data_IF_655091099199
#
_entry.id   IF_655091099199
#
_cell.length_a   1.000
_cell.length_b   1.000
_cell.length_c   1.000
_cell.angle_alpha   90.00
_cell.angle_beta   90.00
_cell.angle_gamma   90.00
#
_symmetry.space_group_name_H-M   'P 1'
#
loop_
_entity.id
_entity.type
_entity.pdbx_description
1 polymer ?
#
# COMPACT_ATOMS: atom_id res chain seq x y z
N UNK A 1 9.94 -52.90 -2.23
CA UNK A 1 9.47 -52.77 -0.72
C UNK A 1 9.00 -51.43 -0.52
N UNK A 2 10.03 -50.47 -1.37
CA UNK A 2 10.06 -49.20 -0.88
C UNK A 2 8.77 -48.50 -1.84
N UNK A 3 8.77 -48.77 -2.98
CA UNK A 3 7.13 -48.52 -3.59
C UNK A 3 6.15 -48.18 -2.76
N UNK A 4 5.74 -49.27 -2.46
CA UNK A 4 5.01 -49.79 -1.26
C UNK A 4 4.50 -48.97 -0.22
N UNK A 5 5.70 -48.72 0.59
CA UNK A 5 6.40 -47.87 1.67
C UNK A 5 5.44 -46.38 1.16
N UNK A 6 6.09 -45.57 -0.14
CA UNK A 6 5.46 -44.51 -0.53
C UNK A 6 4.19 -44.63 -0.71
N UNK A 7 3.45 -45.46 -1.15
CA UNK A 7 1.95 -45.56 -1.31
C UNK A 7 1.46 -45.45 -0.51
N UNK A 8 1.87 -46.57 0.27
CA UNK A 8 1.16 -46.64 1.44
C UNK A 8 1.12 -44.96 2.43
N UNK A 9 2.15 -44.41 2.55
CA UNK A 9 2.84 -42.84 2.85
C UNK A 9 2.02 -42.36 2.43
N UNK A 10 1.48 -41.80 0.96
CA UNK A 10 0.77 -40.97 0.35
C UNK A 10 -1.15 -41.30 0.75
N UNK A 11 -1.31 -42.88 0.93
CA UNK A 11 -2.79 -43.17 1.33
C UNK A 11 -3.34 -42.82 2.59
N UNK A 12 -1.97 -43.09 3.61
CA UNK A 12 -2.35 -42.66 4.93
C UNK A 12 -2.73 -41.22 5.35
N UNK A 13 -1.90 -40.39 4.16
CA UNK A 13 -2.15 -38.94 4.05
C UNK A 13 -3.26 -38.69 3.69
N UNK A 14 -3.66 -39.19 2.72
CA UNK A 14 -4.74 -38.67 2.46
C UNK A 14 -6.40 -39.41 2.21
N UNK A 15 -6.06 -40.29 3.34
CA UNK A 15 -7.47 -41.58 4.02
C UNK A 15 -7.21 -41.61 5.07
N UNK A 16 -6.29 -40.92 6.18
CA UNK A 16 -5.95 -41.57 7.79
C UNK A 16 -5.94 -43.09 7.86
N UNK A 17 -5.63 -43.70 8.74
CA UNK A 17 -5.33 -44.62 9.34
C UNK A 17 -6.97 -45.63 9.50
N UNK A 18 -7.66 -44.38 9.60
CA UNK A 18 -9.43 -44.94 10.37
C UNK A 18 -10.00 -45.37 8.76
N UNK A 19 -9.60 -44.42 7.79
CA UNK A 19 -10.18 -44.39 6.53
C UNK A 19 -9.43 -45.72 5.52
N UNK A 20 -8.25 -46.43 5.37
CA UNK A 20 -7.26 -46.96 5.09
C UNK A 20 -8.01 -48.37 5.54
N UNK A 21 -8.62 -48.72 6.72
CA UNK A 21 -9.06 -50.22 7.78
C UNK A 21 -10.52 -49.69 6.76
N UNK A 22 -11.28 -49.01 6.91
CA UNK A 22 -12.58 -48.99 6.03
C UNK A 22 -12.41 -49.44 4.92
N UNK A 23 -11.31 -48.86 3.74
CA UNK A 23 -11.26 -49.18 2.35
C UNK A 23 -11.06 -50.61 2.14
N UNK A 24 -10.25 -51.25 3.31
CA UNK A 24 -9.79 -52.89 3.14
C UNK A 24 -10.84 -53.43 3.53
N UNK A 25 -11.77 -53.32 4.45
CA UNK A 25 -13.26 -53.36 4.78
C UNK A 25 -13.92 -54.04 3.22
N UNK A 26 -13.82 -52.86 2.88
CA UNK A 26 -14.41 -52.60 1.24
C UNK A 26 -14.12 -53.99 0.24
N UNK A 27 -13.14 -53.94 0.61
CA UNK A 27 -12.38 -54.79 -0.61
C UNK A 27 -12.88 -56.38 0.03
N UNK A 28 -12.60 -56.39 0.78
CA UNK A 28 -13.30 -57.68 1.40
C UNK A 28 -14.62 -57.79 1.60
N UNK A 29 -15.15 -57.96 1.74
CA UNK A 29 -16.59 -57.49 1.64
C UNK A 29 -16.77 -58.14 0.05
N UNK A 30 -16.19 -57.03 -1.09
CA UNK A 30 -16.30 -57.41 -2.14
C UNK A 30 -15.73 -58.83 -2.79
N UNK A 31 -14.79 -59.08 -2.23
CA UNK A 31 -14.08 -60.48 -2.66
C UNK A 31 -14.99 -61.59 -2.17
N UNK A 32 -14.96 -61.39 -0.53
CA UNK A 32 -16.34 -62.03 0.29
C UNK A 32 -17.93 -62.43 -0.72
N UNK A 33 -18.39 -61.54 -1.18
CA UNK A 33 -19.37 -61.50 -2.07
C UNK A 33 -18.97 -62.17 -3.28
N UNK A 34 -18.03 -61.80 -4.27
CA UNK A 34 -17.22 -62.85 -4.86
C UNK A 34 -17.16 -64.06 -5.02
N UNK A 35 -16.75 -64.74 -3.90
CA UNK A 35 -16.06 -65.63 -3.41
C UNK A 35 -17.35 -66.51 -3.40
N UNK A 36 -18.69 -66.50 -2.65
CA UNK A 36 -19.62 -66.55 -2.49
C UNK A 36 -20.84 -67.20 -3.27
N UNK A 37 -20.68 -66.27 -4.17
CA UNK A 37 -21.12 -66.36 -5.53
C UNK A 37 -20.82 -67.41 -6.07
N UNK A 38 -19.15 -67.63 -6.28
CA UNK A 38 -18.40 -68.56 -6.91
C UNK A 38 -18.90 -69.73 -6.52
N UNK A 39 -19.18 -70.36 -5.20
CA UNK A 39 -19.28 -71.20 -4.63
C UNK A 39 -21.09 -71.83 -4.78
N UNK A 40 -21.21 -70.66 -4.46
CA UNK A 40 -23.60 -71.12 -4.87
C UNK A 40 -23.52 -71.65 -6.32
N UNK A 41 -22.91 -70.76 -7.20
CA UNK A 41 -23.02 -71.34 -9.04
C UNK A 41 -22.24 -72.52 -9.27
N UNK A 42 -21.10 -72.70 -8.75
CA UNK A 42 -20.76 -74.03 -8.66
C UNK A 42 -21.47 -75.30 -7.88
N UNK A 43 -22.09 -74.51 -7.02
CA UNK A 43 -22.68 -75.81 -6.34
C UNK A 43 -24.23 -76.43 -7.30
N UNK A 44 -24.90 -75.30 -7.47
CA UNK A 44 -26.21 -75.07 -8.61
C UNK A 44 -25.66 -75.74 -10.07
N UNK A 45 -24.46 -75.57 -10.65
CA UNK A 45 -24.18 -75.96 -11.87
C UNK A 45 -24.24 -77.88 -11.66
N UNK A 46 -23.56 -78.12 -10.52
CA UNK A 46 -23.61 -79.40 -10.24
C UNK A 46 -24.62 -80.38 -9.94
N UNK A 47 -25.81 -79.57 -9.41
CA UNK A 47 -26.84 -80.34 -9.27
C UNK A 47 -28.06 -80.84 -9.45
N UNK A 48 -28.13 -78.99 -10.40
CA UNK A 48 -29.54 -78.81 -11.36
C UNK A 48 -29.08 -78.69 -13.19
N UNK A 49 -29.72 -79.07 -14.07
CA UNK A 49 -29.63 -78.35 -15.17
C UNK A 49 -30.57 -76.99 -15.48
N UNK A 50 -29.89 -76.09 -15.69
CA UNK A 50 -30.20 -74.67 -15.89
C UNK A 50 -31.42 -74.33 -17.32
N UNK A 51 -30.85 -75.35 -17.72
CA UNK A 51 -31.63 -75.86 -19.34
C UNK A 51 -32.71 -76.90 -19.51
N UNK A 52 -33.98 -76.92 -19.07
CA UNK A 52 -34.79 -77.93 -19.47
C UNK A 52 -35.14 -78.06 -21.01
N UNK A 53 -34.43 -78.85 -21.65
CA UNK A 53 -35.47 -79.39 -23.02
C UNK A 53 -34.93 -77.97 -24.12
N UNK A 54 -33.73 -77.18 -23.67
CA UNK A 54 -33.35 -76.38 -24.82
C UNK A 54 -33.97 -74.91 -25.36
N UNK A 55 -35.61 -74.59 -24.99
CA UNK A 55 -36.37 -73.94 -25.15
C UNK A 55 -36.29 -72.68 -23.92
N UNK A 56 -36.30 -72.78 -22.81
CA UNK A 56 -36.95 -72.28 -21.34
C UNK A 56 -35.94 -72.35 -20.23
N UNK A 57 -35.66 -71.40 -19.54
CA UNK A 57 -35.04 -71.19 -18.58
C UNK A 57 -36.29 -71.37 -17.64
N UNK A 58 -35.46 -72.43 -16.18
CA UNK A 58 -36.69 -72.33 -15.30
C UNK A 58 -36.72 -71.55 -14.42
N UNK A 59 -38.27 -71.00 -14.40
CA UNK A 59 -38.48 -69.28 -13.85
C UNK A 59 -38.48 -69.69 -12.38
N UNK A 60 -38.67 -71.11 -11.76
CA UNK A 60 -38.44 -71.06 -10.21
C UNK A 60 -36.98 -70.87 -10.20
N UNK A 61 -35.94 -71.90 -10.24
CA UNK A 61 -34.71 -71.82 -10.33
C UNK A 61 -34.17 -70.30 -10.30
N UNK A 62 -34.52 -69.61 -11.06
CA UNK A 62 -33.95 -68.70 -11.43
C UNK A 62 -34.37 -67.79 -10.44
N UNK A 63 -35.88 -67.38 -10.19
CA UNK A 63 -36.23 -66.81 -8.82
C UNK A 63 -35.23 -67.15 -7.43
N UNK A 64 -34.96 -68.08 -6.88
CA UNK A 64 -34.34 -69.20 -5.99
C UNK A 64 -32.68 -68.52 -6.03
N UNK A 65 -32.11 -68.25 -7.25
CA UNK A 65 -30.96 -67.66 -7.58
C UNK A 65 -30.90 -66.36 -7.75
N UNK A 66 -31.96 -65.43 -7.84
CA UNK A 66 -32.64 -64.22 -7.71
C UNK A 66 -32.41 -63.53 -6.73
N UNK A 67 -32.90 -64.64 -5.71
CA UNK A 67 -33.14 -63.98 -4.34
C UNK A 67 -31.62 -64.31 -2.90
N UNK A 68 -31.08 -65.31 -3.66
CA UNK A 68 -29.50 -65.62 -2.74
C UNK A 68 -28.55 -64.49 -3.08
N UNK A 69 -28.66 -64.38 -4.77
CA UNK A 69 -28.40 -63.50 -5.64
C UNK A 69 -28.24 -61.65 -4.83
N UNK A 70 -29.81 -61.46 -4.63
CA UNK A 70 -30.53 -59.90 -4.57
C UNK A 70 -29.97 -60.15 -2.83
N UNK A 71 -30.48 -61.37 -2.30
CA UNK A 71 -30.49 -60.97 -0.10
C UNK A 71 -28.89 -61.04 -0.07
N UNK A 72 -28.59 -61.98 -0.19
CA UNK A 72 -26.67 -62.76 0.15
C UNK A 72 -25.89 -61.48 -0.15
N UNK A 73 -25.82 -61.59 -1.47
CA UNK A 73 -24.55 -61.27 -1.96
C UNK A 73 -24.99 -59.43 -2.36
N UNK A 74 -26.19 -59.64 -2.82
CA UNK A 74 -26.36 -57.58 -2.76
C UNK A 74 -26.45 -57.11 -1.66
N UNK A 75 -26.72 -57.51 -0.11
CA UNK A 75 -26.57 -56.74 0.98
C UNK A 75 -24.86 -56.34 1.38
N UNK A 76 -24.21 -57.72 1.27
CA UNK A 76 -22.71 -57.81 1.49
C UNK A 76 -22.12 -56.39 0.43
N UNK A 77 -22.45 -56.20 -0.74
CA UNK A 77 -22.19 -55.43 -1.99
C UNK A 77 -22.57 -53.90 -1.34
N UNK A 78 -23.63 -54.03 -0.73
CA UNK A 78 -24.45 -52.76 -0.70
C UNK A 78 -24.31 -52.22 0.45
N UNK A 79 -23.19 -52.82 1.78
CA UNK A 79 -22.27 -52.82 2.59
C UNK A 79 -21.34 -52.13 2.57
N UNK A 80 -20.13 -52.68 1.50
CA UNK A 80 -19.11 -52.21 0.31
C UNK A 80 -19.51 -50.50 0.25
N UNK A 81 -20.66 -50.83 -0.89
CA UNK A 81 -21.15 -49.36 -1.96
C UNK A 81 -20.84 -48.22 -0.59
N UNK A 82 -22.40 -48.45 0.83
CA UNK A 82 -21.91 -47.41 1.56
C UNK A 82 -20.82 -47.01 1.89
N UNK A 83 -19.65 -48.07 2.49
CA UNK A 83 -18.39 -47.94 2.98
C UNK A 83 -17.82 -46.71 1.94
N UNK A 84 -17.70 -47.31 0.80
CA UNK A 84 -17.01 -46.45 -0.54
C UNK A 84 -17.47 -44.96 -0.54
N UNK A 85 -18.93 -44.90 -0.71
CA UNK A 85 -19.65 -43.87 -0.80
C UNK A 85 -19.14 -42.50 0.59
N UNK A 86 -19.47 -43.39 1.94
CA UNK A 86 -19.21 -42.54 2.85
C UNK A 86 -17.15 -42.30 2.76
N UNK A 87 -16.57 -43.11 2.46
CA UNK A 87 -15.38 -42.61 2.33
C UNK A 87 -14.82 -41.36 0.96
N UNK A 88 -15.65 -41.72 -0.15
CA UNK A 88 -15.40 -40.53 -1.20
C UNK A 88 -16.13 -39.33 -0.32
N UNK A 89 -17.49 -39.37 0.11
CA UNK A 89 -17.82 -38.03 0.81
C UNK A 89 -16.50 -37.19 1.68
N UNK A 90 -16.34 -38.30 2.17
CA UNK A 90 -15.15 -37.68 3.53
C UNK A 90 -13.85 -37.05 2.96
N UNK A 91 -13.33 -37.57 1.91
CA UNK A 91 -12.10 -37.12 0.89
C UNK A 91 -12.90 -35.52 0.27
N UNK A 92 -13.93 -35.59 -0.26
CA UNK A 92 -14.40 -34.44 -0.86
C UNK A 92 -14.53 -33.56 0.40
N UNK A 93 -14.92 -33.57 1.48
CA UNK A 93 -15.36 -32.55 2.50
C UNK A 93 -13.70 -32.13 3.04
N UNK A 94 -13.18 -32.93 2.57
CA UNK A 94 -11.05 -32.54 3.17
C UNK A 94 -10.95 -31.55 1.58
N UNK A 95 -10.99 -32.32 0.67
CA UNK A 95 -10.72 -31.67 -0.32
C UNK A 95 -10.94 -30.09 -0.49
N UNK A 96 -12.29 -29.79 -0.34
CA UNK A 96 -13.37 -28.49 -0.05
C UNK A 96 -12.56 -27.97 1.31
N UNK A 97 -12.25 -28.04 2.40
CA UNK A 97 -11.56 -27.30 3.23
C UNK A 97 -9.79 -27.10 2.51
N UNK A 98 -9.27 -27.64 2.19
CA UNK A 98 -8.20 -27.36 1.42
C UNK A 98 -8.38 -26.75 0.19
N UNK A 99 -9.20 -26.23 -0.73
CA UNK A 99 -9.44 -25.15 -1.60
C UNK A 99 -9.78 -24.46 -1.03
N UNK A 100 -11.05 -23.55 0.33
CA UNK A 100 -11.09 -23.08 0.78
C UNK A 100 -9.97 -22.51 1.88
N UNK A 101 -9.09 -23.38 2.40
CA UNK A 101 -7.78 -22.16 2.70
C UNK A 101 -6.59 -22.16 1.64
N UNK A 102 -6.73 -22.59 0.64
CA UNK A 102 -5.80 -22.08 -0.83
C UNK A 102 -6.45 -20.99 -1.30
N UNK A 103 -7.98 -20.80 -1.52
CA UNK A 103 -8.74 -19.35 -1.81
C UNK A 103 -8.73 -18.32 -0.99
N UNK A 104 -8.37 -18.55 0.51
CA UNK A 104 -8.38 -17.45 1.72
C UNK A 104 -6.67 -16.99 0.82
N UNK A 105 -5.74 -17.69 1.13
CA UNK A 105 -4.15 -17.39 0.37
C UNK A 105 -4.02 -16.91 -0.26
N UNK A 106 -5.03 -17.39 -1.48
CA UNK A 106 -4.91 -16.52 -3.03
C UNK A 106 -5.36 -14.93 -2.59
N UNK A 107 -6.37 -15.08 -2.12
CA UNK A 107 -7.32 -13.72 -1.59
C UNK A 107 -6.06 -12.66 -0.87
N UNK A 108 -5.29 -13.15 -0.37
CA UNK A 108 -4.42 -12.20 0.50
C UNK A 108 -3.16 -11.61 -0.42
N UNK A 109 -2.97 -12.70 -0.75
CA UNK A 109 -1.88 -12.27 -2.04
C UNK A 109 -2.31 -11.61 -3.39
N UNK A 110 -4.06 -11.53 -4.02
CA UNK A 110 -4.66 -11.43 -4.52
C UNK A 110 -4.38 -9.19 -3.79
N UNK A 111 -4.86 -9.24 -2.52
CA UNK A 111 -4.87 -7.63 -2.31
C UNK A 111 -3.57 -7.40 -1.98
N UNK A 112 -2.54 -8.17 -1.81
CA UNK A 112 -1.20 -7.33 -1.90
C UNK A 112 -0.83 -7.06 -3.50
N UNK A 113 -1.48 -6.93 -4.52
CA UNK A 113 -0.85 -7.41 -5.52
C UNK A 113 -1.67 -5.77 -5.80
N UNK A 114 -3.28 -5.91 -5.55
CA UNK A 114 -3.95 -4.49 -6.24
C UNK A 114 -3.32 -3.81 -5.59
N UNK A 115 -3.00 -3.41 -4.42
CA UNK A 115 -2.22 -2.57 -3.97
C UNK A 115 -1.11 -2.03 -4.53
N UNK A 116 -0.13 -2.91 -4.66
CA UNK A 116 1.45 -2.77 -5.15
C UNK A 116 0.85 -1.99 -6.75
N UNK A 117 0.11 -2.86 -7.40
CA UNK A 117 0.08 -2.46 -8.95
C UNK A 117 -0.93 -0.63 -8.87
N UNK A 118 -1.97 -0.93 -8.12
CA UNK A 118 -2.10 0.56 -7.97
C UNK A 118 -1.26 1.94 -7.59
N UNK A 119 -0.54 1.53 -6.47
CA UNK A 119 0.38 2.13 -5.97
C UNK A 119 1.48 2.36 -6.86
N UNK A 120 1.97 1.64 -7.93
CA UNK A 120 3.34 1.37 -8.74
C UNK A 120 2.34 2.42 -9.90
N UNK A 121 1.44 2.51 -10.31
CA UNK A 121 0.21 3.30 -11.54
C UNK A 121 0.40 4.40 -10.63
N UNK A 122 0.22 4.97 -9.84
CA UNK A 122 -0.03 6.43 -9.41
C UNK A 122 1.08 6.84 -9.09
N UNK A 123 2.37 5.97 -8.84
CA UNK A 123 3.96 6.39 -8.86
C UNK A 123 3.96 6.63 -10.36
N UNK A 124 4.09 5.88 -11.75
CA UNK A 124 4.37 6.20 -12.89
C UNK A 124 3.87 7.48 -13.63
N UNK A 125 1.97 7.66 -12.92
CA UNK A 125 1.43 8.78 -13.38
C UNK A 125 2.05 10.46 -12.60
N UNK A 126 3.03 9.66 -11.21
CA UNK A 126 3.54 11.29 -10.35
C UNK A 126 4.79 11.40 -10.81
N UNK A 127 5.46 10.62 -12.13
CA UNK A 127 6.71 10.68 -12.44
C UNK A 127 6.17 11.41 -14.31
N UNK A 128 5.09 11.01 -14.63
CA UNK A 128 4.58 12.00 -15.98
C UNK A 128 3.92 13.24 -15.30
N UNK A 129 3.94 13.59 -14.80
CA UNK A 129 3.24 14.80 -14.01
C UNK A 129 4.26 15.46 -14.04
N UNK A 130 5.77 15.36 -13.33
CA UNK A 130 6.50 16.18 -13.20
C UNK A 130 7.46 16.16 -14.75
N UNK A 131 7.67 14.78 -15.43
CA UNK A 131 8.04 15.24 -16.83
C UNK A 131 7.29 16.30 -17.61
N UNK A 132 5.77 16.21 -17.38
CA UNK A 132 5.15 17.14 -17.90
C UNK A 132 4.95 18.56 -17.59
N UNK A 133 5.29 18.93 -16.34
CA UNK A 133 5.33 20.06 -15.81
C UNK A 133 6.39 21.54 -16.99
N UNK A 134 5.35 21.90 -16.98
CA UNK A 134 5.98 23.33 -17.92
C UNK A 134 6.13 24.71 -17.64
N UNK A 135 6.99 25.77 -17.64
CA UNK A 135 6.93 26.96 -17.57
C UNK A 135 7.08 27.55 -19.01
N UNK A 136 6.02 28.04 -19.45
CA UNK A 136 6.33 29.03 -20.95
C UNK A 136 7.04 30.47 -20.18
N UNK A 137 7.61 30.77 -21.21
CA UNK A 137 8.75 31.90 -21.75
C UNK A 137 8.67 32.61 -22.98
N UNK A 138 7.84 33.70 -22.48
CA UNK A 138 7.61 34.52 -24.19
C UNK A 138 9.13 35.38 -24.60
N UNK A 139 9.42 35.27 -25.52
CA UNK A 139 10.13 35.89 -25.88
C UNK A 139 9.94 36.71 -27.49
N UNK A 140 10.22 37.93 -27.09
CA UNK A 140 9.87 38.78 -28.58
C UNK A 140 11.48 38.45 -29.62
N UNK A 141 11.00 37.67 -30.57
CA UNK A 141 12.14 37.46 -31.63
C UNK A 141 12.33 39.28 -32.76
N UNK A 142 13.19 39.71 -32.43
CA UNK A 142 13.42 40.94 -33.35
C UNK A 142 13.43 40.82 -34.96
N UNK A 143 14.04 39.40 -35.46
CA UNK A 143 14.12 39.21 -36.60
C UNK A 143 12.86 38.82 -37.02
N UNK A 144 12.08 38.01 -36.58
CA UNK A 144 10.80 38.21 -37.22
C UNK A 144 10.15 38.16 -37.04
N UNK A 145 9.91 40.00 -35.72
CA UNK A 145 8.77 40.44 -35.38
C UNK A 145 7.61 39.92 -34.87
N UNK A 146 8.11 38.40 -33.99
CA UNK A 146 7.25 37.80 -33.62
C UNK A 146 7.13 37.56 -32.21
N UNK A 147 6.01 36.72 -31.50
CA UNK A 147 6.61 36.20 -29.86
C UNK A 147 6.56 35.23 -30.13
N UNK A 148 7.88 34.55 -30.04
CA UNK A 148 8.14 33.18 -29.58
C UNK A 148 8.05 32.01 -28.10
N UNK A 149 7.37 30.87 -27.95
CA UNK A 149 6.65 30.92 -27.09
C UNK A 149 7.97 29.55 -26.84
N UNK A 150 9.34 29.65 -25.71
CA UNK A 150 10.10 28.69 -25.27
C UNK A 150 9.40 28.36 -24.01
N UNK A 151 9.81 26.66 -23.95
CA UNK A 151 9.39 26.13 -22.94
C UNK A 151 10.41 25.26 -21.76
N UNK A 152 10.56 25.68 -20.63
CA UNK A 152 11.10 24.61 -19.72
C UNK A 152 10.68 23.53 -18.66
N UNK A 153 10.60 22.42 -19.13
CA UNK A 153 10.46 21.30 -18.97
C UNK A 153 10.69 20.03 -17.56
N UNK A 154 10.12 19.94 -17.35
CA UNK A 154 10.72 18.40 -16.42
C UNK A 154 10.70 18.87 -14.67
N UNK A 155 12.56 18.57 -15.06
CA UNK A 155 13.27 18.93 -13.43
C UNK A 155 13.60 20.33 -13.85
N UNK A 156 14.43 20.39 -15.23
CA UNK A 156 14.86 22.23 -15.24
C UNK A 156 13.49 22.98 -14.46
N UNK A 157 12.01 22.61 -14.89
CA UNK A 157 11.07 23.62 -14.63
C UNK A 157 10.90 23.71 -13.28
N UNK A 158 11.35 22.21 -12.29
CA UNK A 158 11.39 22.78 -10.94
C UNK A 158 12.64 23.70 -10.70
N UNK A 159 14.02 23.35 -10.91
CA UNK A 159 14.95 24.01 -10.72
C UNK A 159 14.61 25.97 -11.23
N UNK A 160 13.81 26.12 -12.58
CA UNK A 160 13.57 27.76 -12.66
C UNK A 160 12.31 28.06 -11.15
N UNK A 161 11.80 27.43 -10.83
CA UNK A 161 10.75 27.82 -9.30
C UNK A 161 11.94 27.65 -8.02
N UNK A 162 13.04 26.96 -8.07
CA UNK A 162 13.92 27.08 -7.14
C UNK A 162 14.58 28.39 -7.07
N UNK A 163 15.20 28.58 -8.35
CA UNK A 163 15.69 29.80 -8.53
C UNK A 163 14.79 31.09 -8.34
N UNK A 164 13.38 30.96 -8.50
CA UNK A 164 12.85 32.05 -8.27
C UNK A 164 12.44 32.17 -6.69
N UNK A 165 12.53 30.89 -6.21
CA UNK A 165 12.38 31.13 -4.61
C UNK A 165 13.26 31.73 -3.91
N UNK A 166 14.85 31.46 -4.62
CA UNK A 166 16.01 31.85 -3.89
C UNK A 166 16.14 33.51 -4.34
N UNK A 167 15.76 33.83 -5.68
CA UNK A 167 15.63 35.30 -5.52
C UNK A 167 14.92 35.80 -4.83
N UNK A 168 13.81 35.55 -4.42
CA UNK A 168 12.51 35.97 -3.40
C UNK A 168 13.09 36.16 -2.13
N UNK A 169 14.37 35.39 -1.59
CA UNK A 169 14.44 35.51 -0.21
C UNK A 169 15.80 36.46 -0.36
N UNK A 170 16.12 37.07 -1.42
CA UNK A 170 17.60 37.99 -1.20
C UNK A 170 16.48 39.04 -1.69
N UNK A 171 15.31 38.97 -1.82
CA UNK A 171 14.89 40.20 -2.13
C UNK A 171 14.32 40.44 -0.87
N UNK A 172 13.46 39.81 -0.35
CA UNK A 172 12.88 40.02 1.36
C UNK A 172 14.29 40.91 1.98
N UNK A 173 15.49 40.03 2.34
CA UNK A 173 15.96 40.56 2.77
C UNK A 173 16.51 41.88 2.66
N UNK A 174 16.73 42.43 1.29
CA UNK A 174 17.12 43.55 1.14
C UNK A 174 15.60 44.56 1.01
N UNK A 175 14.63 43.80 0.75
CA UNK A 175 13.49 45.06 1.48
C UNK A 175 13.27 45.29 2.60
N UNK A 176 13.60 44.33 3.78
CA UNK A 176 13.65 44.53 5.49
C UNK A 176 14.48 45.57 5.93
N UNK A 177 15.71 45.41 5.24
CA UNK A 177 16.88 46.82 5.53
C UNK A 177 16.34 47.86 4.86
N UNK A 178 15.41 47.90 3.57
CA UNK A 178 14.82 49.40 3.54
C UNK A 178 13.98 49.53 4.38
N UNK A 179 13.17 48.73 4.58
CA UNK A 179 11.59 48.90 5.29
C UNK A 179 12.50 49.58 6.95
N UNK A 180 13.64 48.40 7.32
CA UNK A 180 13.74 49.06 8.57
C UNK A 180 14.34 50.94 8.58
N UNK A 181 14.95 51.33 7.47
CA UNK A 181 14.89 52.72 7.64
C UNK A 181 13.94 53.77 7.06
N UNK A 182 13.20 52.89 6.22
CA UNK A 182 11.32 53.75 5.96
C UNK A 182 11.09 53.54 7.64
N UNK A 183 11.21 52.74 8.35
CA UNK A 183 10.28 52.72 9.80
C UNK A 183 10.81 53.86 10.79
N UNK A 184 12.44 53.85 10.52
CA UNK A 184 12.79 54.75 11.54
C UNK A 184 12.50 56.07 10.90
N UNK A 185 12.60 56.89 9.52
CA UNK A 185 12.00 58.23 9.07
C UNK A 185 10.68 58.23 9.71
N UNK A 186 10.08 57.40 10.11
CA UNK A 186 8.36 57.71 10.90
C UNK A 186 8.86 58.39 12.22
N UNK A 187 9.35 57.62 12.69
CA UNK A 187 9.60 57.40 13.95
C UNK A 187 10.45 58.50 14.83
N UNK A 188 10.93 59.15 13.55
CA UNK A 188 12.36 60.31 14.44
C UNK A 188 11.86 61.87 13.31
N UNK A 189 12.58 62.65 14.01
CA UNK A 189 12.21 63.85 13.97
C UNK A 189 13.24 64.77 13.28
N UNK A 190 14.60 64.38 12.76
CA UNK A 190 15.73 64.10 12.39
C UNK A 190 16.00 63.01 11.43
N UNK A 191 16.53 63.80 9.69
CA UNK A 191 16.52 62.86 8.44
C UNK A 191 17.31 62.31 7.94
N UNK A 192 17.45 61.35 7.41
CA UNK A 192 17.90 61.17 6.61
C UNK A 192 17.37 61.53 5.02
N UNK A 193 18.09 62.44 4.32
CA UNK A 193 17.72 63.40 3.54
C UNK A 193 16.89 62.27 2.00
N UNK A 194 17.22 60.92 1.91
CA UNK A 194 16.26 60.22 1.07
C UNK A 194 15.19 59.54 1.89
N UNK A 195 14.80 59.11 3.07
CA UNK A 195 14.06 58.47 3.59
C UNK A 195 13.10 60.20 4.52
N UNK A 196 11.89 60.22 3.73
CA UNK A 196 11.45 61.63 4.04
C UNK A 196 9.90 60.33 4.96
N UNK A 197 9.26 60.91 5.95
CA UNK A 197 8.10 60.58 6.65
C UNK A 197 7.00 59.67 5.35
N UNK A 198 6.43 60.62 5.02
CA UNK A 198 5.80 60.32 3.47
C UNK A 198 5.99 59.26 2.60
N UNK A 199 7.83 59.04 2.35
CA UNK A 199 8.12 57.60 1.68
C UNK A 199 8.64 56.97 2.30
N UNK A 200 8.84 56.62 3.71
CA UNK A 200 8.49 55.44 4.64
C UNK A 200 7.34 54.86 4.53
N UNK A 201 6.44 55.61 4.57
CA UNK A 201 4.68 54.79 5.20
C UNK A 201 4.67 54.75 3.97
N UNK A 202 4.96 55.14 2.09
CA UNK A 202 4.48 54.53 1.38
C UNK A 202 5.01 53.19 0.85
N UNK A 203 6.52 53.45 1.10
CA UNK A 203 7.23 52.08 1.04
C UNK A 203 6.94 50.82 1.89
N UNK A 204 6.29 51.13 2.96
CA UNK A 204 5.72 49.98 4.09
C UNK A 204 4.16 49.30 3.68
N UNK A 205 3.74 50.69 2.56
CA UNK A 205 2.67 50.07 2.22
C UNK A 205 2.84 49.14 1.39
N UNK A 206 3.70 49.43 0.03
CA UNK A 206 4.38 49.19 -1.11
C UNK A 206 4.85 47.68 -0.76
N UNK A 207 5.26 47.60 0.51
CA UNK A 207 5.88 45.99 1.43
C UNK A 207 5.16 45.43 1.68
N UNK A 208 3.79 45.50 2.37
CA UNK A 208 2.77 45.19 3.21
C UNK A 208 1.56 44.49 1.77
N UNK A 209 1.15 45.27 0.55
CA UNK A 209 0.83 44.88 -0.08
C UNK A 209 1.71 43.64 -1.39
N UNK A 210 2.73 43.81 -1.44
CA UNK A 210 3.85 42.62 -2.33
C UNK A 210 4.15 41.23 -1.37
N UNK A 211 3.88 41.57 -0.08
CA UNK A 211 4.39 40.46 0.81
C UNK A 211 2.75 39.40 1.53
N UNK A 212 2.03 40.96 1.40
CA UNK A 212 0.31 40.76 1.95
C UNK A 212 0.50 40.27 3.61
N UNK A 213 1.72 41.13 4.15
CA UNK A 213 1.75 40.83 5.74
C UNK A 213 3.11 42.48 5.74
N UNK A 214 2.74 43.19 6.63
CA UNK A 214 3.22 44.10 7.49
C UNK A 214 4.79 44.28 7.94
N UNK A 215 5.38 44.76 7.95
CA UNK A 215 7.33 44.60 8.10
C UNK A 215 7.27 45.11 9.91
N UNK A 216 6.16 45.34 10.74
CA UNK A 216 6.48 45.09 11.94
C UNK A 216 5.94 43.79 12.62
N UNK A 217 5.33 42.99 11.18
CA UNK A 217 4.70 41.40 11.94
C UNK A 217 5.96 40.45 11.37
N UNK A 218 6.33 40.72 10.31
CA UNK A 218 7.52 39.91 9.52
C UNK A 218 9.11 40.09 10.46
N UNK A 219 8.87 41.43 11.33
CA UNK A 219 10.08 42.17 12.41
C UNK A 219 9.77 41.21 13.20
N UNK A 220 8.48 41.03 14.16
CA UNK A 220 8.52 40.38 15.27
C UNK A 220 8.57 38.87 15.20
N UNK A 221 8.18 38.34 14.03
CA UNK A 221 8.19 36.64 13.65
C UNK A 221 9.08 36.27 12.67
N UNK A 222 10.64 36.49 12.96
CA UNK A 222 11.47 35.88 11.42
C UNK A 222 10.81 35.04 10.72
N UNK A 223 10.64 33.87 11.67
CA UNK A 223 9.77 32.37 11.03
C UNK A 223 8.96 32.48 9.86
N UNK A 224 8.66 33.29 9.90
CA UNK A 224 7.52 34.07 8.70
C UNK A 224 7.97 34.43 7.39
N UNK A 225 9.32 34.28 7.01
CA UNK A 225 10.35 34.89 6.03
C UNK A 225 9.87 34.03 5.31
N UNK A 226 10.26 32.65 5.40
CA UNK A 226 10.22 31.43 4.35
C UNK A 226 8.83 31.30 3.56
N UNK A 227 7.79 31.18 4.83
CA UNK A 227 6.18 31.27 4.26
C UNK A 227 5.89 32.60 3.55
N UNK A 228 6.28 33.43 3.54
CA UNK A 228 5.85 34.90 3.01
C UNK A 228 6.87 34.48 1.53
N UNK A 229 8.08 34.02 1.29
CA UNK A 229 8.48 33.84 -0.18
C UNK A 229 8.09 32.50 -0.26
N UNK A 230 7.65 31.70 0.28
CA UNK A 230 7.00 30.26 -0.77
C UNK A 230 5.47 30.78 -0.75
N UNK A 231 4.85 31.21 -0.59
CA UNK A 231 3.48 32.26 -0.81
C UNK A 231 3.37 32.80 -2.23
N UNK A 232 4.66 33.83 -2.23
CA UNK A 232 5.00 34.69 -3.82
C UNK A 232 5.52 33.43 -4.72
N UNK A 233 6.22 32.74 -4.59
CA UNK A 233 6.60 31.39 -5.03
C UNK A 233 5.50 30.42 -6.06
N UNK A 234 4.30 30.16 -4.75
CA UNK A 234 3.75 29.37 -5.33
C UNK A 234 2.20 30.26 -5.57
N UNK A 235 1.97 31.50 -5.39
CA UNK A 235 1.28 32.38 -6.26
C UNK A 235 1.71 32.38 -7.70
N UNK A 236 3.01 32.26 -8.03
CA UNK A 236 3.53 32.80 -9.45
C UNK A 236 3.86 30.89 -10.27
N UNK A 237 3.72 30.07 -9.44
CA UNK A 237 3.96 28.99 -10.47
C UNK A 237 2.80 27.90 -9.58
N UNK A 238 1.59 28.86 -9.53
CA UNK A 238 0.50 28.12 -8.64
C UNK A 238 0.12 26.63 -9.58
N UNK A 239 -0.52 26.96 -10.83
CA UNK A 239 -0.85 25.68 -11.54
C UNK A 239 0.08 24.26 -11.34
N UNK A 240 1.57 24.52 -11.95
CA UNK A 240 2.96 23.85 -11.65
C UNK A 240 2.14 23.03 -10.41
N UNK A 241 2.61 23.67 -9.19
CA UNK A 241 2.87 23.39 -7.96
C UNK A 241 1.61 22.46 -7.64
N UNK A 242 0.24 23.28 -7.82
CA UNK A 242 -0.90 22.45 -7.08
C UNK A 242 -1.38 21.66 -7.70
N UNK A 243 -1.01 20.91 -8.67
CA UNK A 243 -1.22 19.79 -9.72
C UNK A 243 0.22 18.75 -9.16
N UNK A 244 1.24 19.33 -9.31
CA UNK A 244 2.35 17.90 -8.16
C UNK A 244 2.43 17.54 -7.03
N UNK A 245 2.04 18.54 -6.66
CA UNK A 245 1.73 18.25 -4.69
C UNK A 245 0.46 17.42 -4.30
N UNK A 246 -0.28 17.87 -5.02
CA UNK A 246 -1.63 17.23 -5.03
C UNK A 246 -2.13 15.88 -5.11
N UNK A 247 -0.88 15.07 -6.20
CA UNK A 247 -1.20 13.96 -6.85
C UNK A 247 -0.07 13.39 -5.76
N UNK A 248 1.18 13.99 -5.06
CA UNK A 248 1.83 13.57 -3.92
C UNK A 248 1.12 13.31 -2.69
N UNK A 249 0.20 14.50 -2.11
CA UNK A 249 -0.43 14.09 -1.42
C UNK A 249 -1.44 12.81 -0.96
N UNK A 250 -1.97 12.62 -2.43
CA UNK A 250 -2.83 11.55 -3.06
C UNK A 250 -2.35 9.89 -2.93
N UNK A 251 -1.39 9.87 -3.07
CA UNK A 251 -0.26 9.17 -3.35
C UNK A 251 0.40 8.66 -1.36
N UNK A 252 0.46 9.86 -0.75
CA UNK A 252 0.84 9.27 0.34
C UNK A 252 -0.46 9.07 1.06
N UNK A 253 -1.99 9.36 0.43
CA UNK A 253 -2.88 9.07 1.09
C UNK A 253 -3.85 8.26 1.15
N UNK A 254 -3.44 7.51 -0.01
CA UNK A 254 -3.65 5.82 -0.10
C UNK A 254 -3.01 5.23 0.48
N UNK A 255 -1.55 5.26 1.14
CA UNK A 255 -0.64 4.75 1.22
C UNK A 255 -1.22 4.19 2.93
N UNK A 256 -1.27 5.46 3.49
CA UNK A 256 -1.92 5.74 4.97
C UNK A 256 -3.39 4.86 5.02
N UNK A 257 -3.75 4.90 3.91
CA UNK A 257 -5.27 4.38 4.02
C UNK A 257 -5.03 2.83 3.90
N UNK A 258 -4.01 2.37 3.46
CA UNK A 258 -3.83 0.89 3.40
C UNK A 258 -3.18 0.31 4.31
N UNK A 259 -2.85 1.16 4.87
CA UNK A 259 -1.61 0.87 5.99
C UNK A 259 -3.02 0.93 7.36
N UNK A 260 -3.98 1.61 7.45
CA UNK A 260 -4.53 2.44 8.49
C UNK A 260 -5.86 0.35 7.98
N UNK A 261 -6.01 0.25 6.87
CA UNK A 261 -7.03 -0.99 6.88
C UNK A 261 -6.38 -2.44 7.15
N UNK A 262 -4.79 -2.42 7.20
CA UNK A 262 -4.14 -3.36 7.28
C UNK A 262 -3.84 -3.71 8.92
N UNK A 263 -3.80 -2.36 9.14
CA UNK A 263 -3.80 -2.36 10.94
C UNK A 263 -4.64 -3.06 11.64
N UNK A 264 -6.42 -2.12 11.14
CA UNK A 264 -7.39 -2.47 11.34
C UNK A 264 -7.98 -4.12 11.38
N UNK A 265 -7.40 -4.34 10.57
CA UNK A 265 -7.52 -6.13 10.36
C UNK A 265 -7.23 -7.18 10.93
N UNK A 266 -5.99 -6.68 11.82
CA UNK A 266 -5.85 -7.18 13.04
C UNK A 266 -6.63 -7.30 14.22
N UNK A 267 -6.52 -5.79 14.54
CA UNK A 267 -7.32 -5.57 15.79
C UNK A 267 -8.92 -5.89 15.82
N UNK A 268 -9.53 -6.29 14.58
CA UNK A 268 -10.86 -7.43 14.60
C UNK A 268 -10.64 -8.67 14.86
N UNK A 269 -9.68 -9.07 14.27
CA UNK A 269 -9.22 -10.79 14.23
C UNK A 269 -8.78 -10.94 16.10
N UNK A 270 -8.39 -9.96 16.46
CA UNK A 270 -8.73 -9.90 17.76
C UNK A 270 -9.81 -10.14 19.11
N UNK A 271 -10.44 -9.16 18.28
CA UNK A 271 -11.45 -9.01 19.02
C UNK A 271 -12.32 -10.70 19.09
N UNK A 272 -12.56 -10.87 17.69
CA UNK A 272 -13.14 -12.00 17.31
C UNK A 272 -12.83 -13.14 18.29
N UNK A 273 -11.69 -13.40 18.86
CA UNK A 273 -11.26 -14.39 20.04
C UNK A 273 -10.08 -15.31 19.30
N UNK A 274 -9.98 -15.02 17.65
CA UNK A 274 -9.31 -15.89 16.32
C UNK A 274 -7.92 -16.05 17.07
N UNK A 275 -7.25 -15.70 17.63
CA UNK A 275 -5.98 -15.60 18.55
C UNK A 275 -6.28 -16.32 19.89
N UNK A 276 -6.32 -17.03 20.25
CA UNK A 276 -6.31 -17.40 22.03
C UNK A 276 -4.73 -17.40 21.91
N UNK A 277 -3.79 -16.33 22.49
CA UNK A 277 -3.17 -16.95 23.69
C UNK A 277 -1.73 -16.18 23.48
N UNK A 278 -1.40 -15.09 24.94
CA UNK A 278 0.05 -14.56 24.95
C UNK A 278 0.83 -14.12 23.94
N UNK A 279 1.07 -12.85 23.99
CA UNK A 279 1.82 -12.19 23.32
C UNK A 279 2.00 -10.57 23.50
N UNK A 280 2.09 -9.72 24.66
CA UNK A 280 2.37 -8.26 24.43
C UNK A 280 3.86 -8.00 22.91
N UNK A 281 4.88 -9.00 22.74
CA UNK A 281 5.44 -8.79 22.05
C UNK A 281 5.46 -8.94 20.33
N UNK A 282 4.54 -10.25 20.01
CA UNK A 282 4.31 -10.24 19.28
C UNK A 282 3.09 -9.60 18.14
N UNK A 283 2.59 -8.59 19.03
CA UNK A 283 1.55 -7.83 18.43
C UNK A 283 1.95 -6.26 18.25
N UNK A 284 3.46 -6.08 19.09
CA UNK A 284 4.23 -4.96 18.60
C UNK A 284 4.86 -5.35 17.16
N UNK A 285 4.97 -6.53 17.16
CA UNK A 285 6.08 -6.75 16.07
C UNK A 285 5.22 -6.68 14.65
N UNK A 286 3.99 -7.43 14.90
CA UNK A 286 3.25 -7.20 13.46
C UNK A 286 3.10 -5.84 13.40
N UNK A 287 2.40 -5.00 14.46
CA UNK A 287 2.36 -3.95 14.54
C UNK A 287 3.18 -2.89 13.23
N UNK A 288 4.72 -3.24 14.04
CA UNK A 288 6.14 -2.53 13.34
C UNK A 288 5.94 -2.69 11.85
N UNK A 289 5.88 -4.44 11.45
CA UNK A 289 5.90 -4.84 10.25
C UNK A 289 5.03 -4.72 9.01
N UNK A 290 3.70 -3.57 9.66
CA UNK A 290 2.88 -2.98 9.01
C UNK A 290 3.39 -1.94 8.52
N UNK A 291 3.90 -1.11 9.49
CA UNK A 291 4.55 0.44 9.42
C UNK A 291 5.59 0.34 8.93
N UNK A 292 6.82 -0.76 9.04
CA UNK A 292 7.25 -0.71 8.40
C UNK A 292 7.44 -0.93 6.54
N UNK A 293 6.29 -2.17 6.19
CA UNK A 293 6.41 -1.63 4.90
C UNK A 293 5.86 -0.81 3.93
N UNK A 294 4.59 -0.13 4.70
CA UNK A 294 3.98 1.06 4.15
C UNK A 294 4.89 2.24 3.96
N UNK A 295 6.19 1.94 5.10
CA UNK A 295 7.04 3.29 5.71
C UNK A 295 7.91 2.87 4.05
N UNK A 296 7.86 1.55 3.59
CA UNK A 296 9.02 1.39 2.03
C UNK A 296 8.24 1.83 0.92
N UNK A 297 7.10 1.89 0.97
CA UNK A 297 6.17 1.78 -0.17
C UNK A 297 6.65 4.00 -0.31
N UNK A 298 6.60 4.64 0.59
CA UNK A 298 7.06 6.34 0.93
C UNK A 298 8.06 5.85 0.11
N UNK A 299 9.29 5.33 0.99
CA UNK A 299 10.63 5.43 0.60
C UNK A 299 10.81 5.50 -1.01
N UNK A 300 10.10 4.10 -1.86
CA UNK A 300 10.09 4.06 -3.12
C UNK A 300 9.52 5.66 -4.09
N UNK A 301 8.22 6.48 -3.36
CA UNK A 301 7.65 7.59 -3.72
C UNK A 301 8.90 8.41 -3.68
N UNK A 302 9.87 8.71 -2.37
CA UNK A 302 10.61 9.73 -2.14
C UNK A 302 12.12 9.73 -3.41
N UNK A 303 12.46 8.38 -3.22
CA UNK A 303 13.67 7.61 -4.12
C UNK A 303 13.58 7.80 -5.67
N UNK A 304 12.42 8.74 -5.83
CA UNK A 304 12.20 9.33 -7.42
C UNK A 304 12.59 10.93 -7.18
N UNK A 305 12.19 11.41 -6.58
CA UNK A 305 12.19 12.67 -6.01
C UNK A 305 13.73 13.61 -6.34
N UNK A 306 13.77 14.68 -6.85
CA UNK A 306 15.07 15.00 -6.93
C UNK A 306 14.82 16.07 -5.64
N UNK A 307 16.21 16.61 -4.99
CA UNK A 307 16.67 17.29 -3.87
C UNK A 307 15.64 18.76 -3.79
N UNK A 308 15.74 19.16 -5.04
CA UNK A 308 14.70 20.32 -5.41
C UNK A 308 13.22 20.27 -5.27
N UNK A 309 12.85 19.22 -5.57
CA UNK A 309 11.35 18.92 -5.62
C UNK A 309 10.87 18.66 -3.88
N UNK A 310 11.95 17.97 -3.63
CA UNK A 310 11.83 17.72 -2.05
C UNK A 310 11.82 18.82 -1.04
N UNK A 311 12.91 20.43 -1.32
CA UNK A 311 12.45 21.30 -1.08
C UNK A 311 11.20 21.85 -1.25
N UNK A 312 10.74 22.01 -2.51
CA UNK A 312 9.43 22.41 -2.58
C UNK A 312 8.50 21.74 -2.10
N UNK A 313 8.34 20.71 -1.68
CA UNK A 313 7.62 20.27 -0.91
C UNK A 313 7.47 20.19 0.71
N UNK A 314 8.54 20.77 0.84
CA UNK A 314 8.82 20.85 2.15
C UNK A 314 8.08 22.16 2.54
N UNK A 315 8.30 23.34 1.83
CA UNK A 315 7.78 24.08 1.96
C UNK A 315 6.66 24.29 1.65
N UNK A 316 5.91 23.57 0.93
CA UNK A 316 4.31 23.48 0.29
C UNK A 316 3.76 22.89 1.08
N UNK A 317 4.14 21.92 2.12
CA UNK A 317 3.36 21.20 2.92
C UNK A 317 3.01 22.27 4.48
N UNK A 318 3.92 23.11 4.33
CA UNK A 318 3.55 24.04 5.45
C UNK A 318 2.04 25.20 5.11
N UNK A 319 1.61 24.95 4.55
CA UNK A 319 0.13 25.47 3.19
C UNK A 319 -1.28 24.77 3.82
N UNK A 320 -0.54 23.31 4.14
CA UNK A 320 -1.91 22.26 3.46
C UNK A 320 -1.29 21.87 4.58
N UNK A 321 -2.03 21.38 6.68
CA UNK A 321 -1.81 20.82 7.06
C UNK A 321 -1.86 19.22 7.21
N UNK A 322 -3.00 18.38 6.15
CA UNK A 322 -3.10 17.73 5.69
C UNK A 322 -1.93 16.84 5.10
N UNK A 323 -1.49 17.87 4.33
CA UNK A 323 -0.07 16.85 3.49
C UNK A 323 0.95 16.88 4.01
N UNK A 324 1.30 18.13 5.08
CA UNK A 324 2.07 18.03 6.81
C UNK A 324 2.44 17.18 7.51
N UNK A 325 1.25 16.13 7.71
CA UNK A 325 0.87 15.27 8.36
C UNK A 325 1.35 14.25 8.23
N UNK A 326 1.37 13.90 6.61
CA UNK A 326 1.24 12.44 5.97
C UNK A 326 2.98 12.87 6.00
N UNK A 327 3.62 14.05 5.10
CA UNK A 327 5.52 14.18 4.79
C UNK A 327 5.88 13.91 5.98
N UNK A 328 5.33 14.43 7.20
CA UNK A 328 5.99 14.25 8.55
C UNK A 328 6.18 12.72 9.30
N UNK A 329 4.94 11.83 8.92
CA UNK A 329 4.65 10.87 9.02
C UNK A 329 5.34 9.75 8.87
N UNK A 330 5.42 9.91 7.28
CA UNK A 330 6.17 8.66 6.47
C UNK A 330 7.75 9.46 6.53
N UNK A 331 8.39 10.44 7.14
CA UNK A 331 9.14 10.84 7.25
C UNK A 331 9.73 11.42 5.34
N UNK A 332 9.18 11.65 4.90
CA UNK A 332 9.43 11.76 3.10
C UNK A 332 10.21 13.06 3.09
N UNK A 333 10.62 13.74 3.60
CA UNK A 333 12.04 14.66 3.78
C UNK A 333 13.00 14.21 4.08
N UNK A 334 13.45 13.00 5.03
CA UNK A 334 14.92 12.88 5.08
C UNK A 334 15.72 12.63 4.94
N UNK A 335 15.96 12.70 3.16
CA UNK A 335 16.79 12.98 2.68
C UNK A 335 16.97 14.38 1.98
N UNK A 336 16.39 15.25 2.39
CA UNK A 336 16.34 16.65 2.34
C UNK A 336 17.98 17.50 3.30
N UNK A 337 18.96 17.73 2.66
CA UNK A 337 19.36 19.03 3.14
C UNK A 337 19.00 19.66 3.36
N UNK A 338 19.63 19.69 5.21
CA UNK A 338 19.44 21.30 5.97
C UNK A 338 19.79 22.70 5.09
N UNK A 339 21.14 22.29 4.64
CA UNK A 339 21.94 23.49 4.29
C UNK A 339 21.08 23.72 2.67
N UNK A 340 20.12 23.15 2.34
CA UNK A 340 19.21 23.94 1.22
C UNK A 340 17.76 24.56 1.41
N UNK A 341 17.76 24.34 2.69
CA UNK A 341 16.87 25.31 3.39
C UNK A 341 16.94 26.64 2.77
N UNK A 342 15.75 27.69 2.89
CA UNK A 342 16.28 29.20 2.96
C UNK A 342 16.47 29.48 4.15
N UNK A 343 16.11 29.18 5.24
CA UNK A 343 16.69 29.52 6.57
C UNK A 343 16.82 28.28 7.50
N UNK A 344 18.44 27.32 7.18
CA UNK A 344 18.39 25.98 7.53
C UNK A 344 18.09 26.28 9.37
N UNK A 345 18.31 26.78 10.06
CA UNK A 345 18.22 26.88 11.88
C UNK A 345 17.26 27.44 12.27
N UNK A 346 16.39 28.11 11.56
CA UNK A 346 14.77 28.31 11.51
C UNK A 346 13.98 27.22 11.02
N UNK A 347 14.24 26.79 10.11
CA UNK A 347 13.16 26.42 9.13
C UNK A 347 13.16 24.76 9.56
N UNK A 348 14.17 24.50 9.69
CA UNK A 348 14.28 22.32 10.30
C UNK A 348 12.98 22.85 11.74
N UNK A 349 12.61 23.57 12.54
CA UNK A 349 11.86 23.53 13.86
C UNK A 349 10.26 23.25 13.22
N UNK A 350 10.17 23.97 11.61
CA UNK A 350 8.76 23.50 10.70
C UNK A 350 8.31 22.12 11.00
N UNK A 351 9.05 20.98 11.20
CA UNK A 351 9.04 19.83 11.33
C UNK A 351 9.41 18.99 12.77
N UNK A 352 9.29 20.08 13.65
CA UNK A 352 9.47 19.71 15.25
C UNK A 352 8.27 18.50 15.01
N UNK A 353 8.11 17.53 15.97
CA UNK A 353 7.45 16.65 17.00
C UNK A 353 6.23 17.68 17.25
N UNK A 354 5.11 17.02 16.89
CA UNK A 354 4.05 17.59 18.03
C UNK A 354 2.89 16.28 18.24
N UNK A 355 2.04 16.73 18.89
CA UNK A 355 0.61 15.70 18.68
C UNK A 355 -0.27 16.38 18.50
N UNK A 356 -1.16 15.56 17.98
CA UNK A 356 -2.56 15.59 16.89
C UNK A 356 -3.58 14.16 17.53
N UNK A 357 -5.14 15.03 17.85
CA UNK A 357 -5.52 13.56 18.38
C UNK A 357 -5.82 12.82 19.51
N UNK A 358 -4.31 12.24 19.31
CA UNK A 358 -3.42 10.71 20.10
C UNK A 358 -2.48 10.47 19.52
N UNK A 359 -2.17 10.54 18.10
CA UNK A 359 -1.23 10.08 17.52
C UNK A 359 0.08 11.18 17.79
N UNK A 360 1.10 10.83 18.09
CA UNK A 360 2.52 11.45 18.20
C UNK A 360 3.33 11.28 16.59
N UNK A 361 3.27 12.41 16.16
CA UNK A 361 3.69 13.16 14.87
C UNK A 361 5.65 13.17 15.10
N UNK A 362 6.23 12.20 14.99
CA UNK A 362 7.36 11.80 15.51
C UNK A 362 8.40 13.57 14.47
N UNK A 363 9.31 14.44 15.12
CA UNK A 363 10.11 15.12 13.63
C UNK A 363 10.76 14.13 13.12
N UNK A 364 10.97 15.37 11.88
CA UNK A 364 11.66 14.54 10.45
C UNK A 364 13.17 14.48 11.04
N UNK A 365 13.71 13.34 9.87
CA UNK A 365 15.09 13.02 10.39
C UNK A 365 15.82 13.80 9.49
N UNK A 366 15.81 15.01 9.46
CA UNK A 366 16.52 16.07 8.30
C UNK A 366 18.16 15.95 8.86
N UNK A 367 19.04 16.11 8.01
CA UNK A 367 20.47 16.11 8.35
C UNK A 367 20.92 17.02 7.62
N UNK A 368 22.15 17.73 7.89
CA UNK A 368 23.38 18.26 7.26
C UNK A 368 24.11 17.67 5.75
N UNK A 369 24.78 18.34 5.38
CA UNK A 369 25.71 17.89 4.14
C UNK A 369 26.56 17.24 4.85
N UNK A 370 27.38 17.90 5.92
CA UNK A 370 28.32 17.72 6.91
C UNK A 370 28.02 16.33 7.50
N UNK A 371 26.56 16.31 8.23
CA UNK A 371 26.45 14.90 8.72
C UNK A 371 26.23 13.55 7.79
N UNK A 372 25.57 13.98 6.72
CA UNK A 372 25.53 12.85 5.58
C UNK A 372 26.97 12.41 4.76
N UNK A 373 28.04 13.20 5.12
CA UNK A 373 29.35 13.21 4.17
C UNK A 373 30.67 12.23 5.11
N UNK A 374 30.36 12.03 6.81
CA UNK A 374 30.98 11.58 7.37
C UNK A 374 31.61 10.71 6.86
N UNK A 375 33.24 10.53 6.99
CA UNK A 375 34.01 9.56 6.55
C UNK A 375 34.40 8.84 7.47
#
# INVERSE_FOLDING_TARGET
>A
MQYLIIKFRKAKEKYGLFGISLLIISILSIVIGIYISYVFFNKISTSVRLIENGEKINEQLTGVIGDFVGGIVGTIWSFAGVILFFLALRLQSRELSLQLEELKDTREVFKSQQFENTFFNLLKNQNEIRLNTEIKHKTFNSNTQSNEATYTRGNAAFEEIKEFLIKEKDNLESNLKKSEKARASIIATSGDKYWTRERGEKYLDKFKTHYTISYDNIKSNPKLNSKVIFKLTYNNFSSQLSHYFRNIYHILLYIKESEELELNSILINEMRGDKIGIYNDKENFELSRIKNKYKKYSQFLQAQMSSTELLLLFYNALFFPKAKKLVQYYDLIENLDIDDLLYPEKDVEYYAEYQENSEIIPKSSLKSRDEIMEI
#
